data_IF_192284849278
#
_entry.id   IF_192284849278
#
_cell.length_a   1.000
_cell.length_b   1.000
_cell.length_c   1.000
_cell.angle_alpha   90.00
_cell.angle_beta   90.00
_cell.angle_gamma   90.00
#
_symmetry.space_group_name_H-M   'P 1'
#
loop_
_entity.id
_entity.type
_entity.pdbx_description
1 polymer ?
#
# COMPACT_ATOMS: atom_id res chain seq x y z
N UNK A 1 14.64 20.92 32.55
CA UNK A 1 15.41 21.27 31.54
C UNK A 1 15.84 20.17 30.92
N UNK A 2 16.05 19.45 29.74
CA UNK A 2 16.84 18.42 29.25
C UNK A 2 16.62 18.27 27.77
N UNK A 3 17.25 18.75 27.08
CA UNK A 3 17.10 19.09 25.99
C UNK A 3 18.28 18.18 25.40
N UNK A 4 17.71 17.16 24.35
CA UNK A 4 18.56 16.33 23.44
C UNK A 4 17.57 15.42 22.58
N UNK A 5 17.99 15.12 21.62
CA UNK A 5 18.43 15.78 19.98
C UNK A 5 18.01 15.36 19.08
N UNK A 6 17.58 16.38 18.36
CA UNK A 6 16.59 15.81 16.59
C UNK A 6 17.64 15.20 15.82
N UNK A 7 17.94 13.97 15.66
CA UNK A 7 18.01 13.50 14.19
C UNK A 7 17.44 13.30 12.98
N UNK A 8 17.28 14.14 12.66
CA UNK A 8 16.63 13.90 11.20
C UNK A 8 17.86 13.68 10.14
N UNK A 9 18.02 12.43 10.07
CA UNK A 9 19.00 11.46 9.21
C UNK A 9 18.45 11.60 7.55
N UNK A 10 18.10 12.72 6.90
CA UNK A 10 18.57 12.89 5.17
C UNK A 10 19.64 12.61 4.55
N UNK A 11 19.87 11.29 4.08
CA UNK A 11 20.90 10.66 3.41
C UNK A 11 20.63 9.28 3.45
N UNK A 12 20.75 8.94 2.05
CA UNK A 12 20.89 7.34 1.54
C UNK A 12 19.74 6.57 1.45
N UNK A 13 18.98 6.90 0.01
CA UNK A 13 17.39 5.84 0.06
C UNK A 13 18.04 4.49 -0.97
N UNK A 14 18.74 3.86 0.43
CA UNK A 14 19.05 2.40 0.25
C UNK A 14 17.42 1.82 0.17
N UNK A 15 16.60 1.11 -0.47
CA UNK A 15 15.41 0.36 -0.33
C UNK A 15 15.65 -0.33 0.33
N UNK A 16 15.32 -0.27 2.34
CA UNK A 16 15.93 -0.97 3.03
C UNK A 16 14.54 -2.28 3.10
N UNK A 17 15.19 -3.33 2.69
CA UNK A 17 14.34 -4.85 2.78
C UNK A 17 13.37 -4.83 4.13
N UNK A 18 12.62 -4.22 4.55
CA UNK A 18 12.33 -4.30 6.16
C UNK A 18 11.74 -6.02 6.08
N UNK A 19 11.66 -6.56 7.48
CA UNK A 19 11.25 -7.69 8.15
C UNK A 19 10.11 -7.61 7.68
N UNK A 20 9.19 -9.14 7.28
CA UNK A 20 7.79 -8.91 7.13
C UNK A 20 6.99 -8.42 8.49
N UNK A 21 6.05 -8.19 8.44
CA UNK A 21 5.11 -7.54 9.65
C UNK A 21 6.34 -6.01 10.24
N UNK A 22 6.61 -5.47 9.80
CA UNK A 22 7.20 -4.23 10.23
C UNK A 22 6.73 -2.91 9.20
N UNK A 23 5.71 -2.76 9.84
CA UNK A 23 5.28 -1.45 9.51
C UNK A 23 6.11 -0.28 9.44
N UNK A 24 6.12 0.32 8.04
CA UNK A 24 7.13 1.52 8.10
C UNK A 24 6.36 2.76 8.25
N UNK A 25 6.49 4.01 9.18
CA UNK A 25 6.06 5.40 8.99
C UNK A 25 6.75 6.10 7.72
N UNK A 26 6.00 6.79 6.46
CA UNK A 26 6.85 7.05 5.80
C UNK A 26 6.20 8.76 5.41
N UNK A 27 6.75 9.74 5.21
CA UNK A 27 6.66 10.84 4.65
C UNK A 27 6.14 10.82 3.02
N UNK A 28 5.04 11.40 2.37
CA UNK A 28 4.62 11.89 1.18
C UNK A 28 5.97 11.63 0.16
N UNK A 29 6.76 12.27 0.47
CA UNK A 29 8.02 11.66 -0.88
C UNK A 29 8.15 10.17 -1.08
N UNK A 30 8.65 9.88 0.52
CA UNK A 30 9.25 8.48 0.44
C UNK A 30 7.78 7.55 -0.21
N UNK A 31 6.77 7.58 0.20
CA UNK A 31 5.49 7.13 -0.03
C UNK A 31 5.31 7.14 -1.51
N UNK A 32 5.55 8.27 -2.02
CA UNK A 32 5.68 8.48 -3.66
C UNK A 32 6.98 7.77 -4.42
N UNK A 33 7.91 7.80 -3.67
CA UNK A 33 9.04 7.19 -4.33
C UNK A 33 8.49 5.41 -4.64
N UNK A 34 8.29 5.14 -3.41
CA UNK A 34 7.82 3.46 -3.62
C UNK A 34 6.42 3.09 -4.68
N UNK A 35 5.55 4.30 -4.66
CA UNK A 35 4.48 3.59 -5.34
C UNK A 35 4.38 3.36 -6.88
N UNK A 36 5.48 3.37 -7.50
CA UNK A 36 6.07 2.73 -8.92
C UNK A 36 5.66 1.01 -8.54
N UNK A 37 6.45 1.22 -7.84
CA UNK A 37 6.81 -0.42 -7.55
C UNK A 37 5.54 -1.22 -6.99
N UNK A 38 5.11 -0.38 -6.05
CA UNK A 38 3.69 -0.95 -5.53
C UNK A 38 2.42 -1.49 -6.34
N UNK A 39 2.30 -0.62 -7.27
CA UNK A 39 1.17 -0.37 -8.46
C UNK A 39 1.78 -1.38 -9.67
N UNK A 40 3.06 -1.33 -9.81
CA UNK A 40 4.12 -2.67 -10.84
C UNK A 40 3.60 -3.85 -10.14
N UNK A 41 3.73 -4.09 -8.71
CA UNK A 41 3.99 -5.40 -8.33
C UNK A 41 2.32 -5.66 -8.06
N UNK A 42 1.47 -4.82 -8.10
CA UNK A 42 0.28 -5.14 -7.90
C UNK A 42 -0.58 -5.67 -9.22
N UNK A 43 -0.54 -4.62 -10.31
CA UNK A 43 -0.88 -5.04 -11.51
C UNK A 43 -0.64 -6.05 -12.01
N UNK A 44 0.93 -6.65 -12.03
CA UNK A 44 1.11 -8.54 -12.35
C UNK A 44 0.45 -9.37 -11.42
N UNK A 45 0.14 -8.96 -9.97
CA UNK A 45 -0.65 -10.03 -9.26
C UNK A 45 -1.97 -10.10 -9.98
N UNK A 46 -2.16 -8.88 -10.36
CA UNK A 46 -4.31 -8.66 -10.58
C UNK A 46 -4.16 -9.78 -12.28
N UNK A 47 -3.18 -9.39 -13.19
CA UNK A 47 -2.92 -9.92 -14.01
C UNK A 47 -2.58 -11.84 -14.28
N UNK A 48 -1.72 -11.87 -13.40
CA UNK A 48 -1.83 -13.44 -12.90
C UNK A 48 -3.07 -13.80 -12.42
N UNK A 49 -3.88 -13.10 -12.14
CA UNK A 49 -4.87 -13.89 -11.40
C UNK A 49 -6.11 -14.14 -12.11
N UNK A 50 -6.30 -13.19 -13.02
CA UNK A 50 -7.34 -12.90 -13.68
C UNK A 50 -7.89 -14.15 -14.79
N UNK A 51 -6.71 -15.02 -15.32
CA UNK A 51 -6.97 -16.79 -16.14
C UNK A 51 -7.42 -17.48 -15.01
N UNK A 52 -7.34 -17.63 -13.32
CA UNK A 52 -7.84 -17.91 -12.46
C UNK A 52 -9.56 -18.10 -12.20
N UNK A 53 -9.50 -16.57 -11.57
CA UNK A 53 -10.96 -15.72 -11.71
C UNK A 53 -12.03 -16.43 -12.96
N UNK A 54 -11.09 -16.32 -14.03
CA UNK A 54 -12.31 -17.11 -15.57
C UNK A 54 -11.99 -18.13 -15.65
N UNK A 55 -11.39 -20.00 -15.42
CA UNK A 55 -11.73 -20.75 -14.50
C UNK A 55 -12.49 -21.32 -14.18
N UNK A 56 -12.25 -20.50 -12.69
CA UNK A 56 -13.41 -20.60 -11.53
C UNK A 56 -14.73 -20.55 -11.46
N UNK A 57 -14.81 -19.05 -12.55
CA UNK A 57 -16.38 -19.22 -13.23
C UNK A 57 -17.05 -19.85 -14.42
N UNK A 58 -15.78 -20.39 -14.83
CA UNK A 58 -16.55 -21.78 -15.72
C UNK A 58 -16.53 -22.89 -15.76
N UNK A 59 -15.74 -23.13 -14.40
CA UNK A 59 -16.03 -24.55 -13.52
C UNK A 59 -16.75 -24.57 -12.65
N UNK A 60 -17.71 -24.05 -11.98
CA UNK A 60 -18.79 -23.80 -10.94
C UNK A 60 -19.06 -25.20 -10.50
N UNK A 61 -19.46 -25.72 -11.02
CA UNK A 61 -20.00 -26.98 -10.53
C UNK A 61 -19.36 -28.15 -10.45
N UNK A 62 -17.73 -28.10 -10.91
CA UNK A 62 -16.96 -28.87 -10.85
C UNK A 62 -15.78 -28.46 -9.23
N UNK A 63 -16.48 -29.48 -8.43
CA UNK A 63 -15.58 -29.07 -7.16
C UNK A 63 -14.12 -29.77 -6.48
N UNK A 64 -13.65 -30.35 -7.38
CA UNK A 64 -11.84 -30.58 -7.44
C UNK A 64 -11.49 -29.60 -8.28
N UNK A 65 -11.76 -29.34 -9.37
CA UNK A 65 -11.07 -28.36 -9.68
C UNK A 65 -11.12 -26.69 -9.29
N UNK A 66 -12.35 -26.23 -8.98
CA UNK A 66 -12.42 -25.30 -7.88
C UNK A 66 -11.79 -25.36 -7.17
N UNK A 67 -11.27 -26.55 -5.55
CA UNK A 67 -10.33 -26.51 -4.72
C UNK A 67 -8.63 -25.93 -5.54
N UNK A 68 -8.75 -26.86 -6.72
CA UNK A 68 -7.27 -26.39 -6.90
C UNK A 68 -7.14 -24.79 -7.64
N UNK A 69 -7.89 -24.22 -7.94
CA UNK A 69 -7.99 -22.86 -8.56
C UNK A 69 -7.94 -21.87 -7.27
N UNK A 70 -8.54 -22.59 -6.14
CA UNK A 70 -8.80 -21.67 -5.08
C UNK A 70 -7.14 -22.23 -4.34
N UNK A 71 -7.01 -22.54 -4.34
CA UNK A 71 -5.51 -22.58 -3.52
C UNK A 71 -4.55 -21.82 -4.92
N UNK A 72 -4.63 -22.12 -5.84
CA UNK A 72 -3.87 -20.82 -6.87
C UNK A 72 -4.19 -19.51 -6.70
N UNK A 73 -5.10 -19.05 -6.44
CA UNK A 73 -6.05 -17.32 -6.13
C UNK A 73 -5.17 -16.98 -4.76
N UNK A 74 -4.77 -18.30 -3.86
CA UNK A 74 -4.52 -18.08 -2.04
C UNK A 74 -3.17 -17.91 -2.47
N UNK A 75 -2.29 -18.74 -3.06
CA UNK A 75 -1.05 -18.63 -3.76
C UNK A 75 -0.30 -16.91 -3.74
N UNK A 76 -1.64 -16.66 -5.46
CA UNK A 76 -0.93 -15.32 -5.65
C UNK A 76 -1.11 -14.68 -4.76
N UNK A 77 -2.25 -14.19 -4.08
CA UNK A 77 -2.97 -13.25 -3.18
C UNK A 77 -1.52 -12.99 -1.84
N UNK A 78 -1.01 -14.30 -1.27
CA UNK A 78 -0.22 -14.44 -0.23
C UNK A 78 1.14 -13.97 -0.90
N UNK A 79 1.51 -14.28 -2.07
CA UNK A 79 2.63 -13.93 -2.23
C UNK A 79 2.59 -12.23 -2.58
N UNK A 80 1.67 -11.81 -3.72
CA UNK A 80 1.45 -10.25 -2.84
C UNK A 80 1.35 -9.82 -1.61
N UNK A 81 1.49 -10.10 -0.90
CA UNK A 81 1.03 -9.29 0.57
C UNK A 81 2.22 -9.48 0.90
N UNK A 82 3.02 -10.68 1.09
CA UNK A 82 4.49 -10.87 1.10
C UNK A 82 5.38 -9.45 0.47
N UNK A 83 5.06 -9.26 -0.53
CA UNK A 83 5.86 -8.48 -1.44
C UNK A 83 5.41 -6.97 -0.61
N UNK A 84 4.08 -6.75 -0.11
CA UNK A 84 3.68 -5.10 0.32
C UNK A 84 4.37 -5.47 1.59
N UNK A 85 3.81 -6.13 2.37
CA UNK A 85 4.72 -6.19 3.85
C UNK A 85 5.94 -6.05 3.95
N UNK A 86 7.05 -6.54 2.72
CA UNK A 86 8.67 -5.91 2.59
C UNK A 86 8.69 -4.82 2.32
N UNK A 87 7.84 -3.99 1.80
CA UNK A 87 8.25 -2.89 1.49
C UNK A 87 7.74 -1.93 2.48
N UNK A 88 7.00 -2.65 3.55
CA UNK A 88 6.45 -1.57 4.71
C UNK A 88 5.32 -0.72 4.92
N UNK A 89 4.08 -1.83 3.54
CA UNK A 89 3.31 -1.09 3.54
C UNK A 89 2.00 -1.78 3.57
N UNK A 90 0.81 -1.61 4.56
CA UNK A 90 -0.14 -1.91 5.23
C UNK A 90 -0.95 -2.59 4.39
N UNK A 91 -1.41 -3.70 4.37
CA UNK A 91 -2.39 -4.37 2.98
C UNK A 91 -3.97 -4.58 4.12
N UNK A 92 -4.53 -3.47 3.79
CA UNK A 92 -6.03 -3.02 4.02
C UNK A 92 -6.95 -3.97 3.89
N UNK A 93 -6.90 -4.71 2.07
CA UNK A 93 -7.91 -5.51 1.23
C UNK A 93 -7.12 -5.93 0.39
N UNK A 94 -8.03 -6.68 -0.20
CA UNK A 94 -7.53 -7.22 -1.82
C UNK A 94 -7.30 -5.71 -2.61
N UNK A 95 -6.14 -6.00 -3.28
CA UNK A 95 -5.36 -4.87 -3.76
C UNK A 95 -5.53 -3.84 -3.63
N UNK A 96 -5.81 -3.30 -1.93
CA UNK A 96 -5.71 -1.83 -1.16
C UNK A 96 -5.05 -2.20 -0.31
N UNK A 97 -4.37 -0.88 -0.43
CA UNK A 97 -2.88 -0.60 0.43
C UNK A 97 -2.64 0.58 0.76
N UNK A 98 -2.33 0.82 2.12
CA UNK A 98 -1.79 2.14 3.04
C UNK A 98 -0.34 2.27 3.37
N UNK A 99 -0.27 3.17 3.22
CA UNK A 99 0.83 3.93 3.89
C UNK A 99 0.62 4.87 5.02
N UNK A 100 1.63 4.11 5.90
CA UNK A 100 1.65 4.67 7.47
C UNK A 100 2.23 6.02 7.65
N UNK A 101 2.14 7.53 8.09
CA UNK A 101 2.55 8.78 8.45
C UNK A 101 2.78 8.48 9.57
N UNK A 102 2.40 7.78 10.56
CA UNK A 102 2.38 8.15 11.73
C UNK A 102 1.07 8.95 12.22
N UNK A 103 0.65 9.69 11.33
CA UNK A 103 -1.24 10.58 11.73
C UNK A 103 -2.24 9.75 11.10
N UNK A 104 -1.88 9.25 9.96
CA UNK A 104 -2.96 8.53 9.61
C UNK A 104 -2.38 7.72 8.32
N UNK A 105 -3.02 7.44 7.10
CA UNK A 105 -2.91 6.64 6.61
C UNK A 105 -2.70 7.32 4.51
N UNK A 106 -1.81 7.35 3.60
CA UNK A 106 -1.97 7.34 2.22
C UNK A 106 -2.20 6.11 2.09
N UNK A 107 -3.89 5.97 1.24
CA UNK A 107 -4.47 5.37 0.60
C UNK A 107 -4.47 4.96 -0.46
N UNK A 108 -4.12 3.70 -1.24
CA UNK A 108 -4.37 3.63 -2.47
C UNK A 108 -5.10 2.13 -3.22
N UNK A 109 -5.84 2.17 -3.98
CA UNK A 109 -6.72 1.20 -4.41
C UNK A 109 -6.07 0.72 -5.80
N UNK A 110 -6.17 -0.37 -6.76
CA UNK A 110 -5.91 -0.83 -7.82
C UNK A 110 -7.39 -0.53 -8.35
N UNK A 111 -7.57 0.31 -9.66
CA UNK A 111 -6.38 0.64 -10.39
C UNK A 111 -6.24 2.22 -10.87
N UNK A 112 -6.50 3.09 -9.19
CA UNK A 112 -6.09 4.67 -9.83
C UNK A 112 -4.38 4.69 -9.36
N UNK A 113 -4.29 5.96 -10.26
CA UNK A 113 -3.46 6.73 -11.21
C UNK A 113 -2.50 6.93 -10.03
N UNK A 114 -2.94 7.64 -9.12
CA UNK A 114 -1.81 8.20 -7.95
C UNK A 114 -2.17 8.00 -6.77
N UNK A 115 -1.41 8.25 -5.45
CA UNK A 115 -1.84 8.37 -4.20
C UNK A 115 -2.51 9.89 -4.19
N UNK A 116 -3.65 9.09 -4.17
CA UNK A 116 -4.64 10.81 -4.13
C UNK A 116 -5.09 11.07 -2.72
N UNK A 117 -5.44 10.46 -2.03
CA UNK A 117 -6.36 9.88 -0.73
C UNK A 117 -5.62 9.78 0.29
N UNK A 118 -6.43 10.43 1.57
CA UNK A 118 -5.91 9.85 2.69
C UNK A 118 -7.15 9.34 4.38
N UNK A 119 -6.87 8.99 4.79
CA UNK A 119 -7.71 8.96 6.26
C UNK A 119 -6.69 8.79 7.22
N UNK A 120 -7.80 9.19 8.57
CA UNK A 120 -6.99 8.61 9.52
C UNK A 120 -6.93 7.24 9.98
N UNK A 121 -6.33 6.44 11.69
CA UNK A 121 -6.13 5.53 12.03
C UNK A 121 -7.43 5.17 12.16
N UNK A 122 -8.39 5.70 12.29
CA UNK A 122 -9.99 4.86 13.09
C UNK A 122 -10.51 5.08 11.83
N UNK A 123 -10.64 5.88 11.04
CA UNK A 123 -11.24 5.72 9.56
C UNK A 123 -10.89 4.69 8.86
N UNK A 124 -12.20 4.45 7.93
CA UNK A 124 -11.69 3.07 6.87
C UNK A 124 -11.73 3.91 5.54
N UNK A 125 -11.52 3.07 4.42
CA UNK A 125 -11.26 3.34 3.40
C UNK A 125 -12.32 4.44 2.98
N UNK A 126 -13.70 4.03 3.04
CA UNK A 126 -14.87 4.78 2.87
C UNK A 126 -14.98 6.03 3.51
N UNK A 127 -14.07 6.63 4.18
CA UNK A 127 -13.85 7.80 4.83
C UNK A 127 -12.97 8.54 4.35
N UNK A 128 -12.10 8.01 3.36
CA UNK A 128 -10.63 8.83 2.89
C UNK A 128 -11.12 10.20 2.19
N UNK A 129 -10.26 11.00 2.61
CA UNK A 129 -10.43 12.43 2.22
C UNK A 129 -9.32 12.86 0.60
N UNK A 130 -9.82 13.79 -0.10
CA UNK A 130 -8.58 13.88 -1.14
C UNK A 130 -7.48 14.70 -0.52
N UNK A 131 -6.47 14.07 -0.99
CA UNK A 131 -5.05 14.23 0.01
C UNK A 131 -4.41 16.18 -0.61
N UNK A 132 -4.89 16.40 -1.52
CA UNK A 132 -4.97 17.87 -1.77
C UNK A 132 -5.65 18.94 -0.87
N UNK A 133 -6.58 18.49 0.06
CA UNK A 133 -7.68 19.21 0.70
C UNK A 133 -7.26 18.80 2.17
N UNK A 134 -6.53 17.39 2.76
CA UNK A 134 -6.13 17.41 3.99
C UNK A 134 -4.52 18.34 4.09
N UNK A 135 -3.56 18.25 2.99
CA UNK A 135 -2.54 18.73 3.12
C UNK A 135 -2.89 20.32 3.24
N UNK A 136 -3.66 21.28 2.77
CA UNK A 136 -3.79 22.74 2.24
C UNK A 136 -5.00 22.76 3.87
N UNK A 137 -5.64 22.45 4.71
CA UNK A 137 -6.41 22.45 5.67
C UNK A 137 -5.37 22.06 6.81
N UNK A 138 -4.28 20.74 7.51
CA UNK A 138 -3.79 20.41 8.19
C UNK A 138 -2.37 20.73 7.95
N UNK A 139 -1.96 21.08 6.94
CA UNK A 139 -0.27 21.09 6.66
C UNK A 139 0.96 20.33 7.48
N UNK A 140 0.35 18.99 7.50
CA UNK A 140 1.13 17.74 8.28
C UNK A 140 2.71 17.70 8.19
N UNK A 141 3.26 17.39 8.65
CA UNK A 141 5.22 17.67 8.70
C UNK A 141 5.35 16.04 7.83
N UNK A 142 4.85 15.75 7.73
CA UNK A 142 4.92 14.25 6.62
C UNK A 142 4.38 14.90 5.10
N UNK A 143 3.58 16.33 5.15
CA UNK A 143 3.55 16.18 3.31
C UNK A 143 5.18 17.43 3.16
N UNK A 144 5.79 17.72 4.27
CA UNK A 144 6.77 18.70 4.23
C UNK A 144 7.57 18.27 3.27
N UNK A 145 7.92 17.43 3.11
CA UNK A 145 9.07 16.67 2.21
C UNK A 145 8.47 16.79 0.64
N UNK A 146 7.35 16.84 0.51
CA UNK A 146 7.11 17.05 -0.94
C UNK A 146 7.58 18.42 -1.65
N UNK A 147 8.01 18.88 -3.13
CA UNK A 147 8.69 19.66 -3.53
C UNK A 147 6.99 20.25 -4.08
N UNK A 148 7.02 21.36 -3.12
CA UNK A 148 5.83 22.20 -3.65
C UNK A 148 5.98 22.19 -4.92
N UNK A 149 4.98 21.93 -6.25
CA UNK A 149 5.41 22.47 -7.99
C UNK A 149 4.03 23.08 -7.86
#
# INVERSE_FOLDING_TARGET
MSDTDGLHGHGDSVLAIQRPGQIRVFTLLEAQQIFPLVRNITALAVDELAPILDAMRANMENHPVLQHQESLYEEIVQRWINKMERLGVVVSGLWLVDFDTGDGYLCWRHPEPALAYYHGHTQGFGQRRPLLEVIHEMQPQWADCAPMI
#
